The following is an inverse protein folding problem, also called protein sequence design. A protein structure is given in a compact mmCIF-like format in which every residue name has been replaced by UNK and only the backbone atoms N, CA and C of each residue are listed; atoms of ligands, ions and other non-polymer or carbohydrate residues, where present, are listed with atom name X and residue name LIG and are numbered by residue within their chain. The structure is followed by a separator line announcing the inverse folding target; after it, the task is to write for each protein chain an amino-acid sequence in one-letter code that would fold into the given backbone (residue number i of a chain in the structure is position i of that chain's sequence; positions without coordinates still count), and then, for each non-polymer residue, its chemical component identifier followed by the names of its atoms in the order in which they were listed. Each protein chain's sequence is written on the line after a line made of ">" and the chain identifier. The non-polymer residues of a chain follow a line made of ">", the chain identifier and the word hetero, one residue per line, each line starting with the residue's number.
data_IF_769027979318
#
_entry.id   IF_769027979318
#
_cell.length_a   1.000
_cell.length_b   1.000
_cell.length_c   1.000
_cell.angle_alpha   90.00
_cell.angle_beta   90.00
_cell.angle_gamma   90.00
#
_symmetry.space_group_name_H-M   'P 1'
#
loop_
_entity.id
_entity.type
_entity.pdbx_description
1 polymer ?
#
# COMPACT_ATOMS: atom_id res chain seq x y z
N UNK A 1 -9.49 22.63 14.63
CA UNK A 1 -9.99 21.80 13.33
C UNK A 1 -8.83 21.36 12.50
N UNK A 2 -8.84 20.12 12.22
CA UNK A 2 -8.07 19.59 10.86
C UNK A 2 -8.52 19.99 10.06
N UNK A 3 -7.80 20.42 9.08
CA UNK A 3 -8.27 20.73 7.44
C UNK A 3 -8.30 19.55 6.71
N UNK A 4 -8.79 19.54 5.67
CA UNK A 4 -8.85 18.02 4.95
C UNK A 4 -8.29 17.09 4.41
N UNK A 5 -7.09 17.99 4.28
CA UNK A 5 -5.60 17.46 3.54
C UNK A 5 -5.24 16.99 5.26
N UNK A 6 -5.09 17.43 6.25
CA UNK A 6 -4.34 16.74 7.32
C UNK A 6 -5.24 15.62 7.61
N UNK A 7 -6.38 15.47 7.77
CA UNK A 7 -7.14 14.31 7.56
C UNK A 7 -6.80 12.99 7.07
N UNK A 8 -6.96 13.82 5.38
CA UNK A 8 -6.18 12.90 4.79
C UNK A 8 -5.15 11.79 4.68
N UNK A 9 -3.66 13.03 5.36
CA UNK A 9 -2.95 12.58 5.72
C UNK A 9 -2.09 11.30 6.67
N UNK A 10 -3.56 12.13 7.90
CA UNK A 10 -3.25 11.23 8.95
C UNK A 10 -3.90 9.60 8.76
N UNK A 11 -5.24 9.77 7.96
CA UNK A 11 -5.80 8.44 7.46
C UNK A 11 -4.61 7.58 6.70
N UNK A 12 -4.47 8.15 6.01
CA UNK A 12 -3.27 7.17 5.18
C UNK A 12 -1.65 6.85 6.21
N UNK A 13 -1.16 7.41 6.78
CA UNK A 13 -0.03 6.58 7.91
C UNK A 13 -0.45 6.40 8.68
N UNK A 14 -1.88 6.76 9.63
CA UNK A 14 -2.39 5.72 10.79
C UNK A 14 -2.72 4.34 10.01
N UNK A 15 -3.26 4.17 8.74
CA UNK A 15 -3.34 2.72 8.00
C UNK A 15 -2.19 2.40 7.71
N UNK A 16 -1.20 2.81 7.22
CA UNK A 16 -0.29 2.56 7.20
C UNK A 16 0.78 1.69 7.96
N UNK A 17 0.48 2.25 8.84
CA UNK A 17 1.57 2.34 9.78
C UNK A 17 1.02 1.20 11.03
N UNK A 18 -0.01 1.06 10.98
CA UNK A 18 -1.18 0.02 11.84
C UNK A 18 -0.22 -1.54 11.08
N UNK A 19 -0.41 -1.65 9.85
CA UNK A 19 0.02 -2.86 8.85
C UNK A 19 1.72 -3.08 9.17
N UNK A 20 2.56 -2.11 9.04
CA UNK A 20 3.68 -1.96 9.16
C UNK A 20 4.36 -2.50 10.31
N UNK A 21 3.52 -2.05 11.63
CA UNK A 21 4.27 -2.52 12.70
C UNK A 21 3.90 -4.17 13.49
N UNK A 22 2.86 -4.43 12.03
CA UNK A 22 2.54 -5.96 12.15
C UNK A 22 4.23 -7.07 11.61
N UNK A 23 4.52 -5.86 10.63
CA UNK A 23 5.27 -6.66 9.46
C UNK A 23 7.12 -6.44 10.48
N UNK A 24 7.18 -5.44 11.81
CA UNK A 24 8.00 -4.95 11.82
C UNK A 24 9.06 -3.75 11.01
N UNK A 25 8.51 -3.08 10.39
CA UNK A 25 8.35 -2.03 9.80
C UNK A 25 8.64 -1.02 10.16
N UNK A 26 9.47 0.40 10.40
CA UNK A 26 9.40 1.22 10.72
C UNK A 26 8.44 1.80 10.39
N UNK A 27 8.00 2.79 11.13
CA UNK A 27 6.69 3.85 10.59
C UNK A 27 7.09 4.66 9.58
N UNK A 28 6.92 4.82 8.47
CA UNK A 28 6.69 5.91 7.33
C UNK A 28 5.92 7.54 7.88
N UNK A 29 7.51 8.61 7.14
CA UNK A 29 6.73 9.61 7.65
C UNK A 29 6.42 10.44 6.30
N UNK A 30 5.14 11.18 6.39
CA UNK A 30 4.55 12.00 5.41
C UNK A 30 5.54 12.84 4.33
N UNK A 31 5.44 12.22 3.04
CA UNK A 31 6.86 13.65 2.13
C UNK A 31 5.61 14.42 1.28
N UNK A 32 6.11 15.70 1.83
CA UNK A 32 5.18 16.66 0.33
C UNK A 32 5.40 16.37 -0.93
N UNK A 33 6.47 16.51 -1.39
CA UNK A 33 7.37 15.85 -2.59
C UNK A 33 6.44 14.82 -3.53
N UNK A 34 6.88 13.58 -2.51
CA UNK A 34 5.67 12.65 -2.99
C UNK A 34 4.77 12.63 -3.61
N UNK A 35 3.55 13.12 -2.44
CA UNK A 35 2.45 13.49 -2.19
C UNK A 35 2.17 14.51 -3.27
N UNK A 36 2.18 15.59 -3.63
CA UNK A 36 2.98 16.34 -4.92
C UNK A 36 2.57 15.51 -6.55
N UNK A 37 3.86 15.02 -6.11
CA UNK A 37 3.59 14.13 -7.43
C UNK A 37 2.29 13.14 -7.54
N UNK A 38 2.18 12.51 -6.48
CA UNK A 38 0.68 11.76 -6.77
C UNK A 38 -0.27 12.34 -7.06
N UNK A 39 -0.54 13.67 -6.56
CA UNK A 39 -1.84 14.18 -6.58
C UNK A 39 -1.83 14.69 -8.33
N UNK A 40 -0.62 15.28 -8.66
CA UNK A 40 -0.10 15.44 -10.04
C UNK A 40 -0.78 14.32 -11.38
N UNK A 41 -0.79 13.16 -10.63
CA UNK A 41 -0.96 12.01 -11.19
C UNK A 41 -1.85 11.76 -11.31
N UNK A 42 -2.56 11.41 -10.00
CA UNK A 42 -4.34 10.81 -9.75
C UNK A 42 -5.17 11.86 -10.34
N UNK A 43 -4.89 13.29 -10.82
CA UNK A 43 -5.90 13.96 -11.65
C UNK A 43 -5.77 13.84 -12.85
N UNK A 44 -4.71 12.90 -13.67
CA UNK A 44 -4.80 12.67 -14.66
C UNK A 44 -6.31 11.03 -15.11
N UNK A 45 -6.86 10.88 -13.95
CA UNK A 45 -8.17 9.70 -13.82
C UNK A 45 -7.45 8.24 -14.78
N UNK A 46 -6.26 8.22 -14.83
CA UNK A 46 -5.57 7.01 -15.73
C UNK A 46 -5.58 5.82 -15.07
N UNK A 47 -6.35 4.36 -15.35
CA UNK A 47 -5.72 3.17 -14.20
C UNK A 47 -4.56 2.99 -14.91
N UNK A 48 -3.33 3.61 -14.44
CA UNK A 48 -1.76 2.89 -14.93
C UNK A 48 -0.82 3.26 -13.63
N UNK A 49 -0.23 2.43 -13.14
CA UNK A 49 1.50 3.18 -12.98
C UNK A 49 1.72 4.32 -13.80
N UNK A 50 2.35 4.97 -12.65
CA UNK A 50 3.18 6.77 -13.33
C UNK A 50 4.38 6.43 -14.38
N UNK A 51 4.95 4.98 -14.19
CA UNK A 51 6.34 4.89 -14.41
C UNK A 51 7.47 5.89 -13.31
N UNK A 52 7.00 6.31 -12.67
CA UNK A 52 8.31 7.49 -11.99
C UNK A 52 9.31 6.85 -11.07
N UNK A 53 9.91 7.17 -10.55
CA UNK A 53 11.19 6.94 -9.62
C UNK A 53 11.40 6.02 -8.26
N UNK A 54 9.85 6.44 -7.72
CA UNK A 54 8.88 6.01 -6.67
C UNK A 54 8.59 4.54 -6.68
N UNK A 55 8.68 3.84 -5.55
CA UNK A 55 7.43 2.65 -5.78
C UNK A 55 6.31 3.23 -5.70
N UNK A 56 5.32 2.46 -6.13
CA UNK A 56 3.92 3.34 -6.42
C UNK A 56 2.58 1.91 -5.84
N UNK A 57 1.51 2.22 -4.84
CA UNK A 57 0.15 1.52 -4.77
C UNK A 57 -0.70 2.28 -5.66
N UNK A 58 -1.45 2.15 -6.09
CA UNK A 58 -2.90 2.29 -7.18
C UNK A 58 -4.10 1.60 -6.35
N UNK A 59 -5.31 2.38 -6.12
CA UNK A 59 -6.43 1.44 -5.43
C UNK A 59 -8.06 2.84 -6.75
N UNK A 60 -8.43 2.23 -7.23
CA UNK A 60 -9.68 3.15 -7.18
C UNK A 60 -11.47 2.01 -6.88
N UNK A 61 -12.35 3.04 -7.25
CA UNK A 61 -13.97 2.31 -6.37
C UNK A 61 -13.74 2.47 -5.21
N UNK A 62 -12.51 2.29 -4.04
CA UNK A 62 -12.80 2.34 -2.84
C UNK A 62 -13.84 3.86 -1.77
N UNK A 63 -14.71 3.35 -0.83
CA UNK A 63 -15.28 4.20 -0.14
C UNK A 63 -14.42 5.43 0.22
N UNK A 64 -13.25 4.89 1.04
CA UNK A 64 -12.34 5.93 2.01
C UNK A 64 -11.17 5.38 1.71
N UNK A 65 -10.00 5.97 1.71
CA UNK A 65 -8.61 5.65 1.73
C UNK A 65 -8.32 4.38 3.14
N UNK A 66 -8.96 4.35 4.33
CA UNK A 66 -8.69 3.21 4.75
C UNK A 66 -8.89 1.98 4.56
N UNK A 67 -9.85 1.78 3.66
CA UNK A 67 -10.46 0.33 3.24
C UNK A 67 -9.79 0.36 1.76
N UNK A 68 -9.24 1.58 0.93
CA UNK A 68 -8.34 1.25 0.13
C UNK A 68 -6.69 0.36 0.85
N UNK A 69 -6.16 1.14 1.18
CA UNK A 69 -4.80 0.76 2.29
C UNK A 69 -4.94 -0.97 2.69
N UNK A 70 -6.51 -0.75 3.53
CA UNK A 70 -6.74 -2.19 3.76
C UNK A 70 -6.68 -3.26 3.11
N UNK A 71 -7.18 -3.09 1.52
CA UNK A 71 -7.13 -4.11 0.73
C UNK A 71 -5.95 -4.28 0.35
N UNK A 72 -4.99 -3.34 0.09
CA UNK A 72 -3.40 -3.81 -0.56
C UNK A 72 -2.28 -4.54 0.44
N UNK A 73 -3.22 -4.13 1.80
CA UNK A 73 -3.23 -5.17 3.09
C UNK A 73 -2.91 -6.73 3.11
N UNK A 74 -4.27 -6.43 2.67
CA UNK A 74 -4.83 -7.87 2.59
C UNK A 74 -4.58 -9.17 1.22
N UNK A 75 -3.31 -8.21 0.12
CA UNK A 75 -2.89 -9.30 -0.19
C UNK A 75 -2.07 -9.93 0.32
N UNK A 76 -1.65 -9.72 1.68
CA UNK A 76 -0.45 -10.99 2.38
C UNK A 76 -1.63 -12.20 2.49
N UNK A 77 -2.62 -12.18 2.25
CA UNK A 77 -3.25 -13.62 2.29
C UNK A 77 -2.35 -14.51 0.86
N UNK A 78 -2.05 -13.96 0.05
CA UNK A 78 -1.33 -14.67 -1.17
C UNK A 78 0.27 -14.66 -0.96
N UNK A 79 0.62 -14.19 -0.61
CA UNK A 79 2.40 -13.58 0.04
C UNK A 79 3.08 -14.93 0.68
N UNK A 80 4.03 -15.86 -0.01
CA UNK A 80 4.51 -16.74 0.35
C UNK A 80 5.75 -16.39 0.64
N UNK A 81 6.08 -16.42 2.14
CA UNK A 81 7.38 -16.34 2.92
C UNK A 81 8.14 -17.27 2.63
N UNK A 82 7.81 -18.66 2.56
CA UNK A 82 8.84 -19.53 2.22
C UNK A 82 9.35 -19.17 1.00
N UNK A 83 9.31 -18.95 -0.09
CA UNK A 83 9.49 -18.49 -1.30
C UNK A 83 9.13 -16.83 -1.94
N UNK A 84 9.61 -15.93 -1.12
CA UNK A 84 9.54 -14.80 -1.06
C UNK A 84 9.72 -13.92 -2.86
N UNK A 85 8.71 -13.38 -3.02
CA UNK A 85 8.91 -12.71 -4.67
C UNK A 85 7.76 -11.89 -5.05
N UNK A 86 7.98 -11.07 -5.78
CA UNK A 86 6.98 -10.75 -6.50
C UNK A 86 6.07 -11.07 -7.28
N UNK A 87 4.99 -10.97 -7.31
CA UNK A 87 3.90 -11.62 -7.55
C UNK A 87 2.39 -9.87 -7.93
N UNK A 88 1.95 -10.14 -9.07
CA UNK A 88 0.71 -9.31 -9.65
C UNK A 88 -0.26 -9.20 -8.10
N UNK A 89 -0.46 -10.50 -7.42
CA UNK A 89 -1.52 -10.62 -6.77
C UNK A 89 -0.49 -9.67 -5.00
N UNK A 90 0.38 -9.84 -5.02
CA UNK A 90 0.98 -9.49 -4.01
C UNK A 90 1.77 -7.82 -4.11
N UNK A 91 1.76 -7.41 -4.78
CA UNK A 91 2.63 -6.22 -5.08
C UNK A 91 2.51 -5.03 -4.11
N UNK A 92 0.76 -4.84 -3.89
CA UNK A 92 0.78 -3.73 -3.52
C UNK A 92 1.55 -3.97 -1.78
N UNK A 93 0.75 -5.14 -1.28
CA UNK A 93 1.34 -5.42 0.10
C UNK A 93 2.41 -5.02 0.66
N UNK A 94 3.44 -5.83 -0.06
CA UNK A 94 5.10 -6.40 -0.49
C UNK A 94 5.62 -4.81 -0.21
N UNK A 95 5.14 -3.54 -1.18
CA UNK A 95 5.72 -2.18 -1.21
C UNK A 95 4.82 -1.45 0.29
N UNK A 96 3.75 -2.13 0.79
CA UNK A 96 3.39 -1.06 1.94
C UNK A 96 3.88 -1.42 3.30
N UNK A 97 4.58 -2.75 3.24
CA UNK A 97 4.87 -3.40 4.09
C UNK A 97 6.96 -3.52 4.34
N UNK A 98 7.31 -2.79 2.91
CA UNK A 98 9.03 -2.89 2.87
C UNK A 98 9.16 -2.03 3.53
N UNK A 99 10.25 -3.12 4.54
CA UNK A 99 10.92 -2.24 5.24
C UNK A 99 12.20 -1.40 5.28
N UNK A 100 13.00 -0.92 4.18
CA UNK A 100 13.90 -0.01 3.51
C UNK A 100 12.82 1.06 2.92
N UNK A 101 11.86 1.06 3.05
CA UNK A 101 10.97 2.35 2.78
C UNK A 101 10.62 3.52 4.34
N UNK A 102 10.75 4.32 4.30
CA UNK A 102 10.91 5.32 4.92
C UNK A 102 9.79 6.68 4.64
N UNK A 103 9.47 7.06 3.80
CA UNK A 103 8.18 7.58 3.47
C UNK A 103 7.20 7.53 2.47
N UNK A 104 6.27 8.26 2.49
CA UNK A 104 5.14 7.93 2.01
C UNK A 104 4.28 9.69 1.34
N UNK A 105 4.06 9.81 0.09
CA UNK A 105 3.02 10.93 -0.01
C UNK A 105 1.78 10.17 -0.98
N UNK A 106 0.59 10.65 -0.95
CA UNK A 106 -0.30 10.67 -1.49
C UNK A 106 -1.18 11.32 -1.87
N UNK A 107 -2.10 11.04 -3.21
CA UNK A 107 -2.91 12.26 -3.72
C UNK A 107 -4.27 11.37 -4.18
N UNK A 108 -5.36 11.81 -4.14
CA UNK A 108 -6.64 11.20 -4.83
C UNK A 108 -7.18 12.24 -5.38
N UNK A 109 -8.34 11.55 -6.26
CA UNK A 109 -9.28 12.31 -6.84
C UNK A 109 -10.34 11.88 -7.26
N UNK A 110 -11.83 12.29 -7.76
CA UNK A 110 -13.00 11.56 -8.00
C UNK A 110 -12.92 11.40 -9.26
N UNK A 111 -12.76 9.95 -9.97
CA UNK A 111 -12.87 9.85 -11.16
C UNK A 111 -14.08 9.21 -12.12
N UNK A 112 -14.41 9.51 -12.88
CA UNK A 112 -15.75 9.20 -13.63
C UNK A 112 -15.52 9.03 -15.33
N UNK A 113 -14.66 8.16 -14.84
CA UNK A 113 -13.70 8.06 -16.63
C UNK A 113 -14.32 6.80 -17.07
N UNK A 114 -15.06 6.39 -18.25
CA UNK A 114 -15.67 5.20 -19.06
C UNK A 114 -14.70 4.58 -19.66
N UNK A 115 -13.96 5.26 -20.28
CA UNK A 115 -13.13 5.03 -21.22
C UNK A 115 -12.42 3.57 -21.13
N UNK A 116 -11.25 3.15 -22.12
CA UNK A 116 -10.61 1.71 -21.80
C UNK A 116 -9.93 2.18 -20.56
N UNK A 117 -9.20 3.24 -20.24
CA UNK A 117 -8.39 2.65 -19.07
C UNK A 117 -8.66 3.49 -18.31
N UNK A 118 -9.76 3.89 -17.88
CA UNK A 118 -10.03 5.44 -16.92
C UNK A 118 -10.23 4.58 -15.46
N UNK A 119 -9.53 5.58 -14.80
CA UNK A 119 -10.34 5.44 -13.39
C UNK A 119 -11.08 5.25 -13.08
N UNK A 120 -12.09 4.57 -11.79
CA UNK A 120 -13.67 5.13 -11.76
C UNK A 120 -13.57 4.64 -10.09
N UNK A 121 -14.77 5.97 -9.68
CA UNK A 121 -14.63 6.22 -8.04
C UNK A 121 -13.42 7.23 -7.97
N UNK A 122 -13.53 7.28 -6.40
CA UNK A 122 -12.10 7.43 -5.83
C UNK A 122 -10.93 6.74 -6.37
N UNK A 123 -9.76 7.56 -6.78
CA UNK A 123 -8.74 6.78 -7.45
C UNK A 123 -7.63 7.62 -6.42
N UNK A 124 -6.97 6.85 -5.74
CA UNK A 124 -5.53 7.13 -4.75
C UNK A 124 -4.48 6.44 -5.59
N UNK A 125 -3.32 6.93 -5.28
CA UNK A 125 -2.07 7.05 -5.93
C UNK A 125 -1.15 6.97 -4.72
N UNK A 126 -0.12 6.19 -4.55
CA UNK A 126 0.70 6.77 -3.27
C UNK A 126 2.11 6.41 -3.95
N UNK A 127 2.65 7.41 -3.56
CA UNK A 127 4.07 7.21 -4.02
C UNK A 127 5.25 6.76 -2.66
N UNK A 128 5.95 6.17 -2.74
CA UNK A 128 7.09 5.23 -1.65
C UNK A 128 8.25 5.56 -2.05
N UNK A 129 9.53 6.44 -0.70
CA UNK A 129 10.60 6.64 -1.28
C UNK A 129 11.22 6.03 0.10
N UNK A 130 12.40 5.24 0.03
CA UNK A 130 13.07 4.91 -1.02
C UNK A 130 12.17 3.28 -1.33
N UNK A 131 11.73 3.32 -2.99
CA UNK A 131 10.68 2.47 -3.65
C UNK A 131 11.38 0.93 -3.08
N UNK A 132 10.00 0.15 -2.97
CA UNK A 132 9.73 -1.01 -2.80
C UNK A 132 9.91 -2.22 -3.53
N UNK A 133 10.00 -3.42 -3.53
CA UNK A 133 9.11 -4.26 -4.59
C UNK A 133 10.47 -4.67 -5.53
N UNK A 134 11.57 -4.18 -5.41
CA UNK A 134 13.27 -4.47 -5.52
C UNK A 134 13.43 -6.05 -5.50
N UNK A 135 13.70 -6.55 -6.64
CA UNK A 135 13.95 -7.76 -7.31
C UNK A 135 15.24 -8.51 -6.57
N UNK A 136 15.09 -9.50 -5.90
CA UNK A 136 15.93 -10.24 -5.19
C UNK A 136 16.10 -9.70 -3.45
N UNK A 137 15.48 -8.79 -3.19
CA UNK A 137 14.99 -8.42 -1.61
C UNK A 137 14.38 -8.74 -0.74
N UNK A 138 13.38 -9.22 -1.20
CA UNK A 138 11.98 -9.80 -0.58
C UNK A 138 11.95 -10.25 0.63
N UNK A 139 13.30 -11.32 0.62
CA UNK A 139 13.38 -11.84 2.41
C UNK A 139 13.72 -11.24 3.26
N UNK A 140 14.63 -10.25 2.77
CA UNK A 140 14.76 -8.91 3.89
C UNK A 140 13.91 -7.85 4.19
N UNK A 141 13.44 -7.47 3.03
CA UNK A 141 11.96 -6.39 3.43
C UNK A 141 10.91 -6.81 3.52
N UNK A 142 10.61 -8.11 3.48
CA UNK A 142 9.20 -8.27 3.82
C UNK A 142 8.92 -9.41 5.05
N UNK A 143 9.22 -8.64 5.96
CA UNK A 143 8.92 -9.89 7.04
C UNK A 143 7.40 -10.46 7.57
N UNK A 144 7.46 -11.33 8.45
CA UNK A 144 6.10 -12.30 8.45
C UNK A 144 5.68 -11.91 9.75
N UNK A 145 4.23 -11.55 10.42
CA UNK A 145 3.90 -11.20 11.57
C UNK A 145 4.42 -11.95 12.62
N UNK A 146 5.15 -11.30 13.62
CA UNK A 146 5.22 -12.32 15.18
C UNK A 146 6.63 -12.82 15.14
N UNK A 147 7.41 -13.07 13.96
CA UNK A 147 8.41 -13.96 13.55
C UNK A 147 9.72 -12.90 14.04
N UNK A 148 10.19 -12.95 15.02
CA UNK A 148 11.63 -11.83 14.77
C UNK A 148 12.77 -12.49 14.07
N UNK A 149 14.02 -11.20 13.85
CA UNK A 149 14.91 -11.09 12.58
C UNK A 149 15.50 -12.51 13.27
N UNK A 150 15.34 -13.49 13.80
CA UNK A 150 16.48 -14.14 14.35
C UNK A 150 15.62 -15.71 14.23
N UNK A 151 14.24 -15.64 13.66
CA UNK A 151 13.48 -16.55 13.43
C UNK A 151 12.62 -17.31 14.65
N UNK A 152 12.87 -16.77 15.93
CA UNK A 152 12.07 -17.38 17.32
C UNK A 152 11.15 -16.50 17.30
N UNK A 153 9.88 -17.54 17.58
CA UNK A 153 8.52 -16.81 18.10
C UNK A 153 8.64 -15.55 19.36
N UNK A 154 8.56 -14.32 19.18
CA UNK A 154 8.17 -13.34 20.33
C UNK A 154 6.85 -13.93 21.20
N UNK A 155 7.40 -14.16 22.75
CA UNK A 155 6.50 -14.26 23.92
C UNK A 155 6.02 -12.72 24.13
N UNK A 156 4.80 -12.38 23.43
CA UNK A 156 4.66 -10.79 24.01
C UNK A 156 3.91 -10.13 22.55
N UNK A 157 3.14 -11.36 21.48
CA UNK A 157 2.76 -10.74 20.55
C UNK A 157 0.55 -10.88 21.56
N UNK A 158 0.23 -9.95 22.41
CA UNK A 158 -0.67 -9.20 22.84
C UNK A 158 -2.04 -10.19 21.49
N UNK A 159 -2.92 -11.17 22.15
CA UNK A 159 -4.13 -12.29 21.29
C UNK A 159 -4.64 -10.77 20.59
N UNK A 160 -4.27 -10.86 19.30
CA UNK A 160 -5.44 -9.99 18.64
C UNK A 160 -6.62 -9.97 19.20
N UNK A 161 -7.16 -8.53 18.98
CA UNK A 161 -8.21 -8.24 18.96
C UNK A 161 -9.00 -9.10 17.85
N UNK A 162 -9.69 -10.48 18.07
CA UNK A 162 -10.55 -10.63 16.94
C UNK A 162 -11.86 -9.97 16.83
N UNK A 163 -11.50 -9.19 16.83
CA UNK A 163 -12.66 -8.12 15.52
C UNK A 163 -12.57 -9.05 14.87
N UNK A 164 -13.52 -9.98 14.63
CA UNK A 164 -13.79 -10.81 13.50
C UNK A 164 -13.91 -10.39 11.89
N UNK A 165 -12.76 -10.68 11.24
CA UNK A 165 -12.67 -10.39 9.78
C UNK A 165 -13.91 -10.03 9.23
N UNK A 166 -14.59 -9.15 9.31
CA UNK A 166 -15.94 -8.64 8.83
C UNK A 166 -15.86 -9.20 7.16
N UNK A 167 -16.14 -10.17 6.67
CA UNK A 167 -16.08 -10.46 5.87
C UNK A 167 -16.85 -9.59 4.72
N UNK A 168 -16.32 -8.48 4.68
CA UNK A 168 -16.83 -7.49 3.65
C UNK A 168 -16.70 -7.81 2.33
N UNK A 169 -18.01 -8.78 1.78
CA UNK A 169 -18.26 -9.50 0.40
C UNK A 169 -17.94 -7.75 -0.60
N UNK A 170 -16.66 -7.19 -0.35
CA UNK A 170 -16.24 -6.64 -1.59
C UNK A 170 -16.59 -6.36 -2.65
N UNK A 171 -17.64 -5.00 -3.17
CA UNK A 171 -17.62 -4.94 -4.54
C UNK A 171 -15.83 -5.34 -5.47
N UNK A 172 -16.06 -5.40 -6.89
CA UNK A 172 -14.76 -5.56 -7.22
C UNK A 172 -14.12 -4.18 -7.80
N UNK A 173 -13.20 -3.80 -6.62
CA UNK A 173 -12.24 -2.33 -6.82
C UNK A 173 -10.91 -3.29 -7.46
N UNK A 174 -10.57 -3.18 -8.49
CA UNK A 174 -9.33 -3.40 -9.13
C UNK A 174 -8.25 -2.55 -7.95
N UNK A 175 -7.34 -3.16 -7.89
CA UNK A 175 -6.27 -2.91 -7.60
C UNK A 175 -5.02 -3.03 -9.12
N UNK A 176 -4.56 -2.40 -9.40
CA UNK A 176 -3.42 -2.38 -10.67
C UNK A 176 -2.38 -2.77 -10.14
N UNK A 177 -1.69 -3.70 -10.58
CA UNK A 177 -0.49 -4.35 -9.86
C UNK A 177 0.43 -4.60 -11.54
N UNK A 178 0.85 -3.74 -12.45
CA UNK A 178 1.79 -3.75 -13.32
C UNK A 178 3.18 -3.38 -13.59
N UNK A 179 4.06 -3.98 -13.42
CA UNK A 179 5.24 -4.33 -14.16
C UNK A 179 6.31 -2.74 -14.25
N UNK A 180 6.82 -2.88 -13.25
CA UNK A 180 8.78 -2.02 -13.01
C UNK A 180 9.90 -3.35 -13.36
N UNK A 181 9.28 -3.81 -14.86
CA UNK A 181 10.82 -4.49 -14.96
C UNK A 181 11.54 -3.60 -15.74
N UNK A 182 12.66 -2.97 -15.27
CA UNK A 182 13.84 -2.10 -16.06
C UNK A 182 13.95 -3.24 -16.80
N UNK A 183 13.80 -2.84 -18.32
CA UNK A 183 15.55 -2.91 -19.08
C UNK A 183 16.25 -1.92 -18.59
#
# INVERSE_FOLDING_TARGET
>A
MATSGQAFQSAVLNSTNYYRAQHQAKALTWNSDLASFAANYSSGCIWRHSGGPYGENLAEGYPNVATAIDAWANEEEHYNYEKPKFSEKTGHFTQLVWQSTTSVGCGFVKCDNSGTNGAKGMYLVCEYEPRGNVKGQYRTEVQKPGESSDGEPRLGAAPGLNLGRARMLGALAAACVVFASLL
#
